data_IF_999709410024
#
_entry.id   IF_999709410024
#
_cell.length_a   1.000
_cell.length_b   1.000
_cell.length_c   1.000
_cell.angle_alpha   90.00
_cell.angle_beta   90.00
_cell.angle_gamma   90.00
#
_symmetry.space_group_name_H-M   'P 1'
#
loop_
_entity.id
_entity.type
_entity.pdbx_description
1 polymer ?
#
# COMPACT_ATOMS: atom_id res chain seq x y z
N UNK A 1 4.67 5.88 -22.30
CA UNK A 1 3.80 6.75 -21.09
C UNK A 1 2.88 5.69 -20.76
N UNK A 2 3.39 6.12 -18.85
CA UNK A 2 2.75 4.75 -18.44
C UNK A 2 1.30 5.69 -17.98
N UNK A 3 0.22 4.98 -17.91
CA UNK A 3 -0.68 6.21 -17.76
C UNK A 3 -1.36 5.98 -16.18
N UNK A 4 -0.94 6.59 -14.66
CA UNK A 4 -1.02 6.42 -13.56
C UNK A 4 -2.89 7.02 -13.78
N UNK A 5 -3.56 5.77 -13.79
CA UNK A 5 -4.90 5.80 -13.61
C UNK A 5 -5.60 6.84 -12.61
N UNK A 6 -6.28 7.81 -13.06
CA UNK A 6 -6.85 8.77 -12.35
C UNK A 6 -7.77 8.27 -11.23
N UNK A 7 -7.41 7.68 -10.34
CA UNK A 7 -8.04 7.31 -8.88
C UNK A 7 -7.78 8.19 -8.32
N UNK A 8 -9.21 9.08 -7.65
CA UNK A 8 -8.69 10.07 -6.54
C UNK A 8 -8.04 9.74 -5.48
N UNK A 9 -7.16 10.46 -5.18
CA UNK A 9 -6.01 9.86 -4.08
C UNK A 9 -7.08 9.43 -2.68
N UNK A 10 -7.95 10.68 -2.88
CA UNK A 10 -8.94 10.73 -1.79
C UNK A 10 -9.64 9.01 -1.76
N UNK A 11 -10.01 8.70 -2.43
CA UNK A 11 -10.58 6.98 -3.27
C UNK A 11 -10.08 6.12 -1.92
N UNK A 12 -8.59 6.18 -2.15
CA UNK A 12 -7.74 5.31 -1.43
C UNK A 12 -7.62 5.59 -0.23
N UNK A 13 -7.27 6.66 0.36
CA UNK A 13 -6.89 7.09 1.68
C UNK A 13 -8.58 6.70 2.38
N UNK A 14 -9.90 6.85 1.70
CA UNK A 14 -11.07 6.45 3.00
C UNK A 14 -10.82 4.74 2.81
N UNK A 15 -10.60 4.21 1.66
CA UNK A 15 -10.31 2.66 2.54
C UNK A 15 -9.28 2.16 3.23
N UNK A 16 -8.22 3.18 3.50
CA UNK A 16 -7.11 2.94 4.42
C UNK A 16 -7.55 3.19 5.77
N UNK A 17 -7.95 4.69 5.82
CA UNK A 17 -8.71 4.92 6.98
C UNK A 17 -9.43 4.13 7.94
N UNK A 18 -11.10 3.28 7.10
CA UNK A 18 -12.07 3.13 7.25
C UNK A 18 -11.40 1.93 8.04
N UNK A 19 -10.32 0.84 7.18
CA UNK A 19 -9.45 -0.36 7.23
C UNK A 19 -8.65 -0.51 8.96
N UNK A 20 -8.09 1.03 8.86
CA UNK A 20 -7.66 1.50 10.13
C UNK A 20 -8.85 1.03 11.51
N UNK A 21 -9.82 1.81 10.89
CA UNK A 21 -10.65 1.75 12.41
C UNK A 21 -11.45 0.94 12.47
N UNK A 22 -11.96 -0.28 11.63
CA UNK A 22 -11.78 -2.14 11.62
C UNK A 22 -11.24 -2.36 12.57
N UNK A 23 -10.10 -2.46 12.04
CA UNK A 23 -8.58 -2.87 12.88
C UNK A 23 -8.66 -2.98 14.22
N UNK A 24 -9.36 -1.91 14.80
CA UNK A 24 -9.66 -1.28 16.48
C UNK A 24 -10.17 -2.92 16.72
N UNK A 25 -11.47 -3.61 16.21
CA UNK A 25 -11.52 -4.94 16.63
C UNK A 25 -11.62 -5.83 16.41
N UNK A 26 -10.62 -6.94 16.75
CA UNK A 26 -10.28 -8.21 16.17
C UNK A 26 -11.20 -9.10 15.29
N UNK A 27 -12.35 -8.74 15.92
CA UNK A 27 -13.35 -9.31 15.12
C UNK A 27 -13.79 -9.28 13.51
N UNK A 28 -13.18 -8.19 13.35
CA UNK A 28 -13.47 -7.18 12.38
C UNK A 28 -12.19 -7.34 11.46
N UNK A 29 -10.93 -7.93 11.44
CA UNK A 29 -9.58 -8.07 10.71
C UNK A 29 -9.75 -8.62 9.76
N UNK A 30 -10.87 -9.36 9.47
CA UNK A 30 -11.04 -9.79 7.66
C UNK A 30 -11.64 -9.26 6.96
N UNK A 31 -12.96 -8.22 7.26
CA UNK A 31 -13.36 -6.67 6.68
C UNK A 31 -12.23 -5.98 5.90
N UNK A 32 -11.35 -5.64 7.38
CA UNK A 32 -10.59 -4.29 7.16
C UNK A 32 -9.22 -5.14 6.05
N UNK A 33 -8.91 -6.39 6.03
CA UNK A 33 -8.30 -6.95 5.25
C UNK A 33 -8.18 -6.76 3.45
N UNK A 34 -10.14 -7.14 3.58
CA UNK A 34 -10.50 -6.81 2.36
C UNK A 34 -10.50 -5.25 1.66
N UNK A 35 -10.91 -4.48 2.63
CA UNK A 35 -10.15 -2.97 2.16
C UNK A 35 -9.44 -2.34 1.80
N UNK A 36 -8.19 -3.36 2.77
CA UNK A 36 -7.15 -2.41 2.07
C UNK A 36 -6.54 -3.92 0.80
N UNK A 37 -7.06 -5.01 0.17
CA UNK A 37 -7.18 -5.61 -0.84
C UNK A 37 -7.60 -4.83 -1.99
N UNK A 38 -8.62 -3.98 -2.03
CA UNK A 38 -9.53 -3.26 -2.62
C UNK A 38 -8.34 -1.61 -2.95
N UNK A 39 -7.99 -1.32 -1.80
CA UNK A 39 -6.87 0.22 -1.98
C UNK A 39 -5.38 -0.69 -2.80
N UNK A 40 -5.03 -1.87 -2.54
CA UNK A 40 -4.16 -2.35 -3.40
C UNK A 40 -4.31 -2.43 -4.89
N UNK A 41 -5.87 -2.83 -5.00
CA UNK A 41 -6.15 -3.18 -6.72
C UNK A 41 -6.61 -1.87 -7.27
N UNK A 42 -6.58 -0.53 -6.61
CA UNK A 42 -6.64 0.82 -6.75
C UNK A 42 -5.47 1.36 -7.16
N UNK A 43 -4.46 0.96 -6.70
CA UNK A 43 -3.42 1.44 -6.69
C UNK A 43 -1.91 0.57 -5.97
N UNK A 44 -1.96 -0.03 -6.72
CA UNK A 44 -0.36 -0.98 -6.30
C UNK A 44 0.83 -0.65 -5.88
N UNK A 45 0.84 0.88 -6.38
CA UNK A 45 2.39 1.45 -5.54
C UNK A 45 1.83 1.86 -4.19
N UNK A 46 1.09 1.89 -3.59
CA UNK A 46 0.47 2.27 -1.97
C UNK A 46 1.18 1.40 -0.99
N UNK A 47 2.68 2.25 -0.77
CA UNK A 47 3.25 1.53 0.45
C UNK A 47 2.11 1.40 1.75
N UNK A 48 1.73 2.66 2.16
CA UNK A 48 0.75 2.47 3.18
C UNK A 48 -0.38 1.58 3.19
N UNK A 49 -0.52 1.17 2.34
CA UNK A 49 -1.83 0.09 2.01
C UNK A 49 -0.93 -1.09 2.43
N UNK A 50 -0.44 -1.55 1.93
CA UNK A 50 0.57 -2.68 1.94
C UNK A 50 0.92 -3.24 3.39
N UNK A 51 1.88 -1.90 4.16
CA UNK A 51 2.15 -1.91 5.64
C UNK A 51 1.24 -2.15 6.49
N UNK A 52 -0.23 -1.19 6.27
CA UNK A 52 -1.86 -1.68 7.05
C UNK A 52 -1.99 -2.94 6.73
N UNK A 53 -1.87 -3.68 5.73
CA UNK A 53 -2.41 -4.94 5.43
C UNK A 53 -1.22 -6.04 5.98
N UNK A 54 -0.34 -5.92 6.07
CA UNK A 54 0.77 -6.66 6.93
C UNK A 54 0.55 -6.50 8.54
N UNK A 55 0.23 -5.66 8.82
CA UNK A 55 0.04 -5.22 10.54
C UNK A 55 -0.75 -6.25 10.59
N UNK A 56 -2.34 -6.18 10.11
CA UNK A 56 -3.34 -6.72 10.11
C UNK A 56 -3.18 -8.34 10.14
N UNK A 57 -2.32 -8.85 9.01
CA UNK A 57 -2.14 -9.97 8.84
C UNK A 57 -1.37 -10.70 10.28
N UNK A 58 -0.65 -9.85 10.47
CA UNK A 58 0.15 -10.15 11.88
C UNK A 58 -0.37 -10.70 13.22
N UNK A 59 -1.64 -9.92 13.03
CA UNK A 59 -2.83 -10.12 14.08
C UNK A 59 -3.83 -11.11 14.13
N UNK A 60 -3.93 -11.18 12.69
CA UNK A 60 -4.38 -12.85 12.53
C UNK A 60 -3.47 -13.96 12.38
N UNK A 61 -2.38 -13.87 12.98
CA UNK A 61 -0.98 -14.93 12.83
C UNK A 61 -0.80 -15.51 11.55
N UNK A 62 -1.47 -14.62 10.30
CA UNK A 62 -0.78 -14.95 8.76
C UNK A 62 0.38 -14.24 8.91
N UNK A 63 1.99 -15.41 9.20
CA UNK A 63 2.84 -14.39 9.33
C UNK A 63 3.47 -14.28 7.77
N UNK A 64 3.63 -15.31 7.36
CA UNK A 64 3.84 -15.29 5.47
C UNK A 64 3.07 -14.53 5.26
N UNK A 65 2.21 -14.26 4.76
CA UNK A 65 1.16 -13.63 4.16
C UNK A 65 1.60 -11.90 4.85
N UNK A 66 2.15 -11.78 6.17
CA UNK A 66 2.19 -10.80 6.57
C UNK A 66 4.01 -10.06 5.87
N UNK A 67 4.55 -11.07 5.89
CA UNK A 67 5.85 -11.21 5.17
C UNK A 67 5.96 -10.67 3.69
N UNK A 68 5.03 -11.11 3.20
CA UNK A 68 4.79 -11.09 1.76
C UNK A 68 4.81 -9.55 1.57
N UNK A 69 3.87 -8.82 2.24
CA UNK A 69 3.19 -7.66 2.39
C UNK A 69 4.15 -6.33 2.48
N UNK A 70 5.01 -7.25 3.38
CA UNK A 70 6.07 -6.29 4.06
C UNK A 70 7.03 -5.75 2.97
N UNK A 71 7.80 -7.13 2.13
CA UNK A 71 8.15 -7.28 1.34
C UNK A 71 8.13 -6.27 -0.41
N UNK A 72 6.76 -6.18 -0.26
CA UNK A 72 6.07 -5.80 -1.33
C UNK A 72 5.90 -4.36 -1.33
N UNK A 73 5.57 -3.66 0.49
CA UNK A 73 5.82 -1.94 0.88
C UNK A 73 7.20 -1.44 0.57
N UNK A 74 8.34 -2.45 0.87
CA UNK A 74 9.90 -2.29 0.66
C UNK A 74 10.05 -2.42 -1.14
N UNK A 75 9.81 -3.09 -2.03
CA UNK A 75 10.25 -3.15 -3.28
C UNK A 75 9.42 -1.67 -3.74
N UNK A 76 8.37 -1.02 -3.94
CA UNK A 76 7.69 0.20 -4.00
C UNK A 76 8.18 1.15 -3.21
N UNK A 77 8.87 1.40 -2.27
CA UNK A 77 9.69 2.22 -1.51
C UNK A 77 10.39 2.71 -1.95
N UNK A 78 11.23 1.20 -2.59
CA UNK A 78 12.44 1.67 -2.91
C UNK A 78 12.85 2.24 -4.59
N UNK A 79 11.59 1.19 -5.18
CA UNK A 79 11.11 2.19 -6.57
C UNK A 79 11.08 3.21 -6.65
N UNK A 80 10.34 3.95 -5.90
CA UNK A 80 9.91 5.33 -5.51
C UNK A 80 11.09 6.22 -5.54
N UNK A 81 11.25 5.87 -4.08
CA UNK A 81 13.02 6.76 -4.10
C UNK A 81 13.93 6.66 -4.90
N UNK A 82 13.95 5.47 -5.74
CA UNK A 82 14.66 5.62 -7.12
C UNK A 82 14.16 6.93 -8.14
N UNK A 83 13.61 6.03 -8.33
CA UNK A 83 12.75 7.06 -9.58
C UNK A 83 12.32 8.56 -8.85
N UNK A 84 12.16 8.82 -7.70
CA UNK A 84 12.77 10.49 -7.62
C UNK A 84 13.92 10.90 -7.28
N UNK A 85 14.70 10.25 -7.05
CA UNK A 85 16.30 9.96 -7.08
C UNK A 85 16.85 10.32 -8.83
N UNK A 86 16.21 9.45 -9.39
CA UNK A 86 16.87 9.40 -11.13
C UNK A 86 15.80 10.60 -11.61
N UNK A 87 14.68 11.03 -11.65
CA UNK A 87 14.30 11.71 -12.12
C UNK A 87 14.70 12.78 -12.00
N UNK A 88 15.32 13.81 -10.72
CA UNK A 88 15.91 14.90 -10.30
C UNK A 88 17.44 14.87 -11.01
N UNK A 89 18.10 13.67 -11.38
CA UNK A 89 19.39 13.88 -12.21
C UNK A 89 19.33 13.90 -13.35
N UNK A 90 18.04 13.53 -14.12
CA UNK A 90 17.93 13.19 -14.96
C UNK A 90 17.28 14.48 -16.12
N UNK A 91 17.41 15.45 -15.63
CA UNK A 91 16.76 16.65 -16.66
C UNK A 91 18.55 17.96 -16.57
N UNK A 92 19.46 17.26 -16.51
CA UNK A 92 20.64 18.43 -17.23
C UNK A 92 21.00 17.21 -17.99
N UNK A 93 21.28 18.09 -19.63
CA UNK A 93 21.84 17.56 -20.48
C UNK A 93 20.55 16.58 -21.41
N UNK A 94 20.22 17.13 -22.56
CA UNK A 94 20.00 16.97 -23.67
C UNK A 94 19.86 18.60 -24.44
#
# INVERSE_FOLDING_TARGET
MVYHTRVSPKDLTIFINLANLLAKNDSRLEEADALLRRAISLREDNVDAYQNRGSILVRQQRFAEAEDMYRRALKYKYTSAALHYNVSHINVHI
#
